data_IF_557364681705
#
_entry.id   IF_557364681705
#
_cell.length_a   1.000
_cell.length_b   1.000
_cell.length_c   1.000
_cell.angle_alpha   90.00
_cell.angle_beta   90.00
_cell.angle_gamma   90.00
#
_symmetry.space_group_name_H-M   'P 1'
#
loop_
_entity.id
_entity.type
_entity.pdbx_description
1 polymer ?
#
# COMPACT_ATOMS: atom_id res chain seq x y z
N UNK A 1 -15.69 -42.68 -17.95
CA UNK A 1 -15.35 -41.59 -18.59
C UNK A 1 -16.05 -40.26 -17.73
N UNK A 2 -17.57 -40.60 -17.22
CA UNK A 2 -17.96 -39.47 -16.66
C UNK A 2 -17.37 -39.24 -14.91
N UNK A 3 -16.71 -39.96 -14.60
CA UNK A 3 -16.05 -39.43 -13.15
C UNK A 3 -14.76 -38.54 -13.48
N UNK A 4 -14.14 -38.69 -14.73
CA UNK A 4 -12.98 -38.16 -15.06
C UNK A 4 -13.19 -36.64 -15.33
N UNK A 5 -14.18 -36.57 -16.41
CA UNK A 5 -14.73 -35.22 -16.76
C UNK A 5 -15.06 -34.50 -15.52
N UNK A 6 -15.82 -34.94 -14.73
CA UNK A 6 -16.61 -34.02 -12.96
C UNK A 6 -15.37 -33.16 -12.63
N UNK A 7 -14.09 -34.79 -12.72
CA UNK A 7 -12.87 -34.05 -12.03
C UNK A 7 -12.30 -32.74 -13.01
N UNK A 8 -12.12 -32.56 -13.91
CA UNK A 8 -11.70 -32.11 -14.53
C UNK A 8 -12.28 -30.34 -14.66
N UNK A 9 -14.17 -30.87 -14.61
CA UNK A 9 -14.68 -29.56 -14.23
C UNK A 9 -14.44 -28.76 -13.02
N UNK A 10 -14.69 -30.03 -12.32
CA UNK A 10 -14.38 -29.73 -10.78
C UNK A 10 -12.88 -28.58 -10.70
N UNK A 11 -11.26 -29.03 -11.47
CA UNK A 11 -9.75 -28.59 -11.21
C UNK A 11 -10.30 -27.24 -11.79
N UNK A 12 -11.18 -27.44 -13.23
CA UNK A 12 -11.55 -25.82 -13.51
C UNK A 12 -11.95 -24.72 -12.84
N UNK A 13 -12.65 -24.84 -11.88
CA UNK A 13 -14.23 -24.18 -11.24
C UNK A 13 -12.65 -23.57 -9.83
N UNK A 14 -11.54 -24.48 -9.18
CA UNK A 14 -10.77 -24.33 -8.95
C UNK A 14 -9.73 -23.11 -9.16
N UNK A 15 -8.94 -23.27 -10.61
CA UNK A 15 -7.95 -22.25 -10.87
C UNK A 15 -8.58 -20.69 -11.03
N UNK A 16 -9.90 -20.56 -11.30
CA UNK A 16 -10.78 -19.23 -11.30
C UNK A 16 -10.54 -18.82 -10.29
N UNK A 17 -10.58 -18.98 -9.12
CA UNK A 17 -10.15 -18.30 -7.50
C UNK A 17 -8.67 -17.85 -7.15
N UNK A 18 -8.34 -17.54 -8.41
CA UNK A 18 -7.02 -16.34 -8.38
C UNK A 18 -7.08 -15.79 -6.84
N UNK A 19 -6.00 -16.23 -5.80
CA UNK A 19 -6.28 -15.67 -4.67
C UNK A 19 -6.04 -13.90 -5.31
N UNK A 20 -6.75 -12.56 -4.18
CA UNK A 20 -6.64 -11.72 -5.13
C UNK A 20 -5.31 -11.24 -4.56
N UNK A 21 -4.35 -10.99 -5.56
CA UNK A 21 -3.31 -10.63 -5.98
C UNK A 21 -2.80 -9.48 -5.46
N UNK A 22 -2.17 -9.67 -4.68
CA UNK A 22 -2.01 -8.23 -4.37
C UNK A 22 -1.30 -6.78 -5.06
N UNK A 23 -2.08 -6.49 -5.67
CA UNK A 23 -1.82 -5.28 -6.79
C UNK A 23 -1.40 -4.12 -6.42
N UNK A 24 0.09 -3.94 -6.49
CA UNK A 24 0.56 -2.88 -5.95
C UNK A 24 0.30 -1.69 -7.12
N UNK A 25 -0.24 -0.47 -6.60
CA UNK A 25 -0.52 0.77 -7.70
C UNK A 25 0.88 1.12 -7.79
N UNK A 26 1.01 1.15 -6.64
CA UNK A 26 2.44 2.16 -6.70
C UNK A 26 3.49 1.70 -5.73
N UNK A 27 5.24 1.55 -5.67
CA UNK A 27 6.34 1.75 -4.72
C UNK A 27 6.74 2.80 -4.68
N UNK A 28 7.34 2.79 -3.88
CA UNK A 28 8.56 3.96 -3.18
C UNK A 28 9.98 3.01 -4.02
N UNK A 29 11.03 3.97 -4.45
CA UNK A 29 12.77 3.72 -4.26
C UNK A 29 13.27 2.99 -2.94
N UNK A 30 14.02 2.65 -2.89
CA UNK A 30 14.74 2.55 -1.87
C UNK A 30 15.06 3.98 -0.81
N UNK A 31 14.61 4.30 -0.25
CA UNK A 31 14.70 5.01 0.71
C UNK A 31 16.28 4.73 1.48
N UNK A 32 17.42 5.49 0.97
CA UNK A 32 18.22 5.19 1.66
C UNK A 32 18.29 6.52 2.77
N UNK A 33 18.46 5.50 4.10
CA UNK A 33 18.20 6.33 4.96
C UNK A 33 18.43 7.50 5.73
N UNK A 34 18.96 8.33 5.02
CA UNK A 34 18.46 10.11 4.47
C UNK A 34 17.30 10.27 3.91
N UNK A 35 17.10 11.31 4.57
CA UNK A 35 15.36 11.71 4.67
C UNK A 35 14.74 11.87 2.91
N UNK A 36 13.84 11.78 2.86
CA UNK A 36 12.73 11.60 1.71
C UNK A 36 11.87 12.26 1.87
N UNK A 37 10.84 12.76 0.60
CA UNK A 37 9.81 13.18 0.45
C UNK A 37 9.15 13.33 -0.36
N UNK A 38 7.71 13.40 -0.55
CA UNK A 38 7.27 13.02 -2.42
C UNK A 38 5.21 13.55 -1.92
N UNK A 39 4.75 13.33 -2.94
CA UNK A 39 3.30 12.88 -3.26
C UNK A 39 2.90 11.82 -2.95
N UNK A 40 1.84 11.40 -2.37
CA UNK A 40 0.84 10.26 -2.91
C UNK A 40 -0.66 10.42 -2.70
N UNK A 41 -1.39 9.76 -3.59
CA UNK A 41 -2.63 9.76 -3.52
C UNK A 41 -3.48 9.02 -2.32
N UNK A 42 -3.58 9.82 -0.87
CA UNK A 42 -4.06 9.78 0.65
C UNK A 42 -5.41 9.29 0.75
N UNK A 43 -5.80 11.10 0.63
CA UNK A 43 -7.29 11.24 1.17
C UNK A 43 -8.38 11.61 -0.17
N UNK A 44 -9.25 10.47 0.43
CA UNK A 44 -10.75 11.05 -0.86
C UNK A 44 -11.47 12.29 -0.27
N UNK A 45 -12.03 12.72 -1.39
CA UNK A 45 -13.01 13.55 -1.43
C UNK A 45 -13.89 13.47 -2.22
N UNK A 46 -14.78 13.43 -2.20
CA UNK A 46 -16.15 13.11 -3.11
C UNK A 46 -15.58 11.48 -3.96
N UNK A 47 -15.13 12.02 -5.18
CA UNK A 47 -14.72 10.85 -6.21
C UNK A 47 -13.51 11.24 -6.57
N UNK A 48 -12.76 12.52 -5.97
CA UNK A 48 -11.20 12.52 -6.06
C UNK A 48 -10.56 11.89 -5.08
N UNK A 49 -8.94 11.41 -5.29
CA UNK A 49 -8.10 11.25 -4.56
C UNK A 49 -7.43 12.38 -4.22
N UNK A 50 -7.23 12.95 -3.15
CA UNK A 50 -5.86 14.28 -2.71
C UNK A 50 -4.87 13.84 -2.74
N UNK A 51 -4.00 14.50 -3.16
CA UNK A 51 -2.28 13.57 -2.62
C UNK A 51 -1.91 14.49 -1.47
N UNK A 52 -1.20 13.84 -0.63
CA UNK A 52 -0.60 14.26 0.80
C UNK A 52 0.88 14.14 0.38
N UNK A 53 0.91 14.97 1.39
CA UNK A 53 2.96 15.36 1.61
C UNK A 53 3.33 13.99 2.35
N UNK A 54 4.01 13.31 2.41
CA UNK A 54 4.76 12.33 2.86
C UNK A 54 6.25 12.96 3.39
N UNK A 55 6.53 12.16 4.45
CA UNK A 55 8.29 12.33 4.69
C UNK A 55 8.63 11.13 5.62
N UNK A 56 9.86 10.60 4.95
CA UNK A 56 10.23 9.38 5.67
C UNK A 56 11.73 9.64 5.76
N UNK A 57 12.53 8.78 7.16
CA UNK A 57 13.83 8.42 7.05
C UNK A 57 14.12 7.44 7.50
N UNK A 58 14.96 7.22 8.27
CA UNK A 58 15.69 5.88 8.91
C UNK A 58 15.20 5.48 9.95
N UNK A 59 14.09 5.59 10.23
CA UNK A 59 13.43 5.76 11.57
C UNK A 59 11.84 5.47 11.36
N UNK A 60 11.10 6.97 10.86
CA UNK A 60 9.24 6.65 10.48
C UNK A 60 9.37 7.35 9.57
N UNK A 61 7.77 6.85 8.82
CA UNK A 61 7.23 7.34 7.82
C UNK A 61 6.19 8.11 8.54
N UNK A 62 6.04 9.47 7.46
CA UNK A 62 4.60 10.07 8.00
C UNK A 62 4.27 10.81 6.94
N UNK A 63 2.20 10.74 7.10
CA UNK A 63 1.42 10.87 6.43
C UNK A 63 1.41 12.65 7.11
N UNK A 64 1.49 13.88 6.04
CA UNK A 64 1.50 15.13 6.45
C UNK A 64 -0.57 15.50 6.85
N UNK A 65 -0.69 16.62 7.16
CA UNK A 65 -2.15 16.72 7.91
C UNK A 65 -3.04 17.30 6.50
N UNK A 66 -1.88 17.96 5.91
CA UNK A 66 -2.57 18.49 4.72
C UNK A 66 -1.90 18.50 3.51
N UNK A 67 -1.57 18.88 2.16
CA UNK A 67 -0.56 19.08 1.33
C UNK A 67 0.28 19.94 1.83
N UNK A 68 0.60 21.20 1.90
CA UNK A 68 1.37 21.60 2.02
C UNK A 68 2.20 22.23 3.69
N UNK A 69 1.43 21.36 4.45
CA UNK A 69 1.62 21.21 5.89
C UNK A 69 3.03 20.23 5.90
N UNK A 70 4.29 20.53 6.88
CA UNK A 70 4.96 19.35 7.60
C UNK A 70 4.41 18.64 8.07
N UNK A 71 3.61 19.23 9.43
CA UNK A 71 2.79 18.36 10.38
C UNK A 71 2.54 16.78 10.18
N UNK A 72 2.64 16.38 10.82
CA UNK A 72 2.29 14.27 10.65
C UNK A 72 0.87 14.35 11.08
N UNK A 73 0.05 14.04 10.31
CA UNK A 73 -0.57 13.60 10.52
C UNK A 73 -1.31 11.75 11.15
N UNK A 74 -0.28 11.13 10.43
CA UNK A 74 0.11 10.02 10.51
C UNK A 74 1.70 9.53 11.21
N UNK A 75 1.90 8.70 12.00
CA UNK A 75 3.23 8.52 12.11
C UNK A 75 2.96 6.72 12.04
N UNK A 76 4.26 6.41 11.18
CA UNK A 76 4.47 4.85 11.48
C UNK A 76 6.06 4.76 11.85
N UNK A 77 6.57 3.72 12.81
CA UNK A 77 7.84 3.67 13.11
C UNK A 77 8.58 2.50 12.28
N UNK A 78 9.41 2.46 11.72
CA UNK A 78 9.94 1.11 10.92
C UNK A 78 11.05 0.12 11.85
N UNK A 79 10.10 -1.25 12.26
CA UNK A 79 10.64 -2.27 12.47
C UNK A 79 11.86 -2.44 12.26
N UNK A 80 12.93 -3.14 13.17
CA UNK A 80 13.91 -4.30 12.70
C UNK A 80 13.80 -4.84 11.70
N UNK A 81 12.78 -5.22 11.39
CA UNK A 81 12.70 -6.27 9.93
C UNK A 81 12.49 -5.09 8.91
N UNK A 82 12.16 -4.01 8.83
CA UNK A 82 11.85 -3.19 7.21
C UNK A 82 13.06 -2.29 7.66
N UNK A 83 13.55 -2.12 8.42
CA UNK A 83 14.88 -1.65 7.99
C UNK A 83 16.11 -2.25 7.48
N UNK A 84 16.25 -4.02 7.68
CA UNK A 84 17.02 -4.49 6.95
C UNK A 84 16.57 -4.76 5.47
N UNK A 85 15.45 -4.48 5.17
CA UNK A 85 14.84 -4.74 3.84
C UNK A 85 14.37 -3.40 2.62
N UNK A 86 15.08 -2.13 3.93
CA UNK A 86 15.76 -1.06 2.71
C UNK A 86 14.37 0.32 2.53
N UNK A 87 13.11 0.01 3.87
CA UNK A 87 12.44 1.35 4.16
C UNK A 87 11.52 1.29 2.90
N UNK A 88 10.99 0.26 2.37
CA UNK A 88 10.04 0.37 1.27
C UNK A 88 8.57 0.63 1.59
N UNK A 89 8.25 1.56 1.46
CA UNK A 89 6.65 1.75 1.09
C UNK A 89 5.80 1.24 -0.10
N UNK A 90 4.29 1.25 0.34
CA UNK A 90 3.76 0.58 -0.87
C UNK A 90 2.27 1.47 -0.16
N UNK A 91 1.48 2.05 -1.49
CA UNK A 91 0.40 2.34 -1.28
C UNK A 91 -0.28 1.08 -2.21
N UNK A 92 -2.18 0.94 -1.36
CA UNK A 92 -2.85 0.25 -2.37
C UNK A 92 -3.80 1.06 -3.07
N UNK A 93 -3.56 2.39 -3.30
CA UNK A 93 -4.43 3.38 -3.83
C UNK A 93 -5.67 2.84 -4.15
N UNK A 94 -6.53 2.55 -2.89
CA UNK A 94 -7.60 2.21 -2.73
C UNK A 94 -8.24 2.37 -0.96
N UNK A 95 -9.29 2.37 -0.53
CA UNK A 95 -9.93 2.51 0.61
C UNK A 95 -10.64 1.55 1.43
N UNK A 96 -9.99 0.85 1.93
CA UNK A 96 -10.51 -0.72 2.48
C UNK A 96 -11.75 -0.61 3.62
N UNK A 97 -10.96 0.63 4.36
CA UNK A 97 -11.77 0.10 5.86
C UNK A 97 -12.92 1.47 5.75
N UNK A 98 -13.41 2.00 4.43
CA UNK A 98 -14.37 2.97 4.50
C UNK A 98 -14.23 4.33 5.11
N UNK A 99 -12.74 4.46 5.70
CA UNK A 99 -12.60 5.75 6.43
C UNK A 99 -11.89 7.15 5.42
N UNK A 100 -12.26 7.01 4.36
CA UNK A 100 -11.80 8.06 3.28
C UNK A 100 -10.22 7.68 2.96
N UNK A 101 -9.45 6.89 3.64
CA UNK A 101 -7.95 6.99 3.24
C UNK A 101 -7.29 5.99 2.68
N UNK A 102 -6.52 6.25 2.00
CA UNK A 102 -5.24 5.11 1.16
C UNK A 102 -4.61 3.95 2.11
N UNK A 103 -5.12 3.02 2.38
CA UNK A 103 -3.73 2.09 2.69
C UNK A 103 -3.02 2.15 2.22
N UNK A 104 -1.76 1.78 3.07
CA UNK A 104 -0.65 1.43 2.85
C UNK A 104 0.20 0.76 4.02
N UNK A 105 1.14 0.07 3.45
CA UNK A 105 2.19 -0.72 4.25
C UNK A 105 3.80 -0.27 4.11
N UNK A 106 4.27 -0.85 4.99
CA UNK A 106 6.14 -0.82 5.09
C UNK A 106 6.33 -2.06 4.80
N UNK A 107 7.53 -2.03 3.87
CA UNK A 107 8.63 -3.27 4.18
C UNK A 107 10.29 -3.01 3.99
#
# INVERSE_FOLDING_TARGET
MKKKLFLLLFIFILVNKVPAQWQNIWSSGSIDGTFASGWFSFEKSGDIWLSRLYTTDSVSFHVCSTGFSITPEYTYNFTAGEKAAGYQFYSLGYDLTGDGKVEFYTI
#
